data_IF_575590781260
#
_entry.id   IF_575590781260
#
_cell.length_a   1.000
_cell.length_b   1.000
_cell.length_c   1.000
_cell.angle_alpha   90.00
_cell.angle_beta   90.00
_cell.angle_gamma   90.00
#
_symmetry.space_group_name_H-M   'P 1'
#
loop_
_entity.id
_entity.type
_entity.pdbx_description
1 polymer ?
#
# COMPACT_ATOMS: atom_id res chain seq x y z
N UNK A 1 1.94 22.66 -6.39
CA UNK A 1 0.96 21.80 -6.39
C UNK A 1 -0.04 22.70 -6.08
N UNK A 2 -1.46 22.89 -6.52
CA UNK A 2 -2.17 23.70 -6.31
C UNK A 2 -3.21 23.02 -4.94
N UNK A 3 -2.94 23.16 -3.98
CA UNK A 3 -3.91 22.79 -3.16
C UNK A 3 -5.08 23.42 -2.26
N UNK A 4 -5.95 22.89 -1.53
CA UNK A 4 -6.85 24.01 -1.41
C UNK A 4 -8.52 24.14 -2.66
N UNK A 5 -8.57 23.46 -3.30
CA UNK A 5 -9.58 23.06 -4.04
C UNK A 5 -9.83 21.98 -4.29
N UNK A 6 -11.59 21.64 -4.32
CA UNK A 6 -12.25 20.03 -4.25
C UNK A 6 -11.99 20.19 -5.47
N UNK A 7 -11.58 18.35 -5.68
CA UNK A 7 -10.93 17.89 -7.10
C UNK A 7 -12.52 18.07 -7.84
N UNK A 8 -13.52 17.71 -7.55
CA UNK A 8 -14.88 17.29 -8.41
C UNK A 8 -15.40 18.46 -8.93
N UNK A 9 -15.25 19.78 -8.52
CA UNK A 9 -16.26 20.65 -8.52
C UNK A 9 -15.14 21.67 -8.98
N UNK A 10 -13.93 22.02 -7.90
CA UNK A 10 -13.35 23.16 -8.25
C UNK A 10 -13.32 24.02 -7.16
N UNK A 11 -13.99 24.35 -6.28
CA UNK A 11 -14.39 24.60 -5.30
C UNK A 11 -13.36 25.41 -4.44
N UNK A 12 -13.22 26.18 -3.97
CA UNK A 12 -11.86 26.18 -3.00
C UNK A 12 -12.37 26.06 -1.37
N UNK A 13 -11.29 25.04 -1.01
CA UNK A 13 -11.63 24.56 0.04
C UNK A 13 -10.63 25.29 1.09
N UNK A 14 -11.00 25.85 2.36
CA UNK A 14 -9.85 26.35 3.52
C UNK A 14 -10.29 25.39 4.65
N UNK A 15 -8.88 24.88 4.91
CA UNK A 15 -8.56 24.22 6.32
C UNK A 15 -8.70 24.63 7.21
N UNK A 16 -8.64 26.21 7.35
CA UNK A 16 -9.25 27.00 8.81
C UNK A 16 -10.61 27.28 8.76
N UNK A 17 -11.28 26.98 7.98
CA UNK A 17 -13.01 27.04 8.23
C UNK A 17 -13.94 26.09 8.47
N UNK A 18 -13.04 25.16 8.60
CA UNK A 18 -14.20 23.96 8.92
C UNK A 18 -14.58 23.03 7.40
N UNK A 19 -13.96 23.94 6.01
CA UNK A 19 -15.00 22.99 4.83
C UNK A 19 -14.09 21.87 4.98
N UNK A 20 -13.61 21.18 5.56
CA UNK A 20 -13.00 19.74 5.84
C UNK A 20 -13.24 19.24 7.06
N UNK A 21 -14.08 18.17 7.03
CA UNK A 21 -14.42 17.98 8.47
C UNK A 21 -14.66 16.18 8.39
N UNK A 22 -14.84 15.63 9.69
CA UNK A 22 -14.60 14.08 9.69
C UNK A 22 -16.12 13.96 9.54
N UNK A 23 -16.65 12.78 8.32
CA UNK A 23 -18.29 12.29 8.42
C UNK A 23 -18.02 10.75 9.22
N UNK A 24 -18.29 10.99 10.11
CA UNK A 24 -18.35 10.38 11.05
C UNK A 24 -19.75 9.10 11.14
N UNK A 25 -20.91 9.81 10.18
CA UNK A 25 -21.87 8.69 9.76
C UNK A 25 -21.93 7.87 8.80
N UNK A 26 -20.73 8.46 7.48
CA UNK A 26 -20.09 7.72 6.65
C UNK A 26 -19.30 6.77 6.86
N UNK A 27 -18.50 7.00 8.00
CA UNK A 27 -17.45 6.03 8.49
C UNK A 27 -17.73 5.42 9.08
N UNK A 28 -19.40 5.22 9.73
CA UNK A 28 -19.42 3.79 10.51
C UNK A 28 -20.39 3.10 9.38
N UNK A 29 -20.68 3.57 8.52
CA UNK A 29 -21.49 2.70 7.32
C UNK A 29 -20.50 2.19 6.66
N UNK A 30 -18.92 2.35 6.41
CA UNK A 30 -17.74 1.79 5.86
C UNK A 30 -17.18 1.07 6.85
N UNK A 31 -17.55 0.94 8.15
CA UNK A 31 -17.63 -0.11 9.08
C UNK A 31 -17.85 -1.30 8.62
N UNK A 32 -19.18 -0.68 8.82
CA UNK A 32 -20.23 -2.23 8.60
C UNK A 32 -20.38 -2.78 7.38
N UNK A 33 -19.78 -2.50 6.48
CA UNK A 33 -19.73 -2.96 5.20
C UNK A 33 -18.60 -4.12 5.36
N UNK A 34 -18.87 -5.95 4.73
CA UNK A 34 -17.46 -7.06 4.87
C UNK A 34 -17.13 -6.75 3.57
N UNK A 35 -15.79 -6.67 3.48
CA UNK A 35 -15.23 -7.24 2.16
C UNK A 35 -13.87 -8.26 2.90
N UNK A 36 -14.05 -9.25 1.68
CA UNK A 36 -12.94 -10.32 1.63
C UNK A 36 -11.30 -10.32 1.06
N UNK A 37 -11.03 -10.57 2.30
CA UNK A 37 -9.30 -10.32 1.68
C UNK A 37 -8.85 -10.77 0.61
N UNK A 38 -8.13 -10.28 -0.12
CA UNK A 38 -7.32 -10.12 -1.45
C UNK A 38 -6.84 -11.23 -1.53
N UNK A 39 -5.90 -12.11 -0.94
CA UNK A 39 -5.65 -13.17 -0.60
C UNK A 39 -6.43 -14.17 -0.27
N UNK A 40 -7.65 -14.59 -0.42
CA UNK A 40 -8.97 -15.19 -0.59
C UNK A 40 -8.54 -16.79 -1.20
N UNK A 41 -7.84 -16.22 -2.33
CA UNK A 41 -7.81 -17.00 -3.83
C UNK A 41 -6.03 -18.23 -2.77
N UNK A 42 -5.53 -17.56 -1.97
CA UNK A 42 -4.27 -18.60 -1.43
C UNK A 42 -4.92 -18.86 0.04
N UNK A 43 -6.24 -18.87 0.41
CA UNK A 43 -6.66 -19.42 1.44
C UNK A 43 -6.76 -18.57 2.83
N UNK A 44 -6.90 -17.40 2.23
CA UNK A 44 -7.61 -16.53 3.52
C UNK A 44 -8.78 -16.52 3.57
N UNK A 45 -9.81 -16.83 4.24
CA UNK A 45 -10.92 -16.85 4.78
C UNK A 45 -11.77 -15.77 5.66
N UNK A 46 -10.49 -14.66 5.40
CA UNK A 46 -11.03 -13.46 6.68
C UNK A 46 -11.75 -12.22 5.81
N UNK A 47 -13.04 -12.24 6.58
CA UNK A 47 -13.59 -11.02 6.01
C UNK A 47 -14.18 -9.80 7.34
N UNK A 48 -13.42 -8.59 6.82
CA UNK A 48 -13.16 -7.00 6.92
C UNK A 48 -13.84 -6.05 6.55
N UNK A 49 -13.93 -5.52 7.63
CA UNK A 49 -14.17 -3.72 6.99
C UNK A 49 -12.73 -3.19 5.94
N UNK A 50 -13.10 -2.32 5.14
CA UNK A 50 -11.85 -1.63 4.51
C UNK A 50 -11.55 -1.04 5.30
N UNK A 51 -11.70 -0.71 6.26
CA UNK A 51 -11.21 0.23 7.45
C UNK A 51 -9.62 -1.07 7.90
N UNK A 52 -10.66 -2.05 8.25
CA UNK A 52 -9.63 -2.72 9.17
C UNK A 52 -8.79 -3.48 8.33
N UNK A 53 -9.41 -3.80 6.93
CA UNK A 53 -8.45 -4.61 5.78
C UNK A 53 -7.15 -4.28 5.59
N UNK A 54 -6.82 -2.69 5.68
CA UNK A 54 -5.81 -2.69 5.29
C UNK A 54 -4.63 -2.75 6.27
N UNK A 55 -4.83 -2.84 7.28
CA UNK A 55 -4.04 -3.23 8.65
C UNK A 55 -4.04 -5.17 8.75
N UNK A 56 -4.89 -6.06 7.86
CA UNK A 56 -5.08 -7.37 7.59
C UNK A 56 -4.14 -7.37 6.76
N UNK A 57 -4.01 -6.44 5.38
CA UNK A 57 -3.36 -7.04 4.35
C UNK A 57 -1.74 -7.04 4.46
N UNK A 58 -1.38 -5.78 5.51
CA UNK A 58 0.40 -6.26 5.52
C UNK A 58 0.51 -7.18 6.61
N UNK A 59 -0.26 -7.77 7.39
CA UNK A 59 -0.10 -9.03 8.43
C UNK A 59 -0.63 -10.18 7.93
N UNK A 60 -1.09 -10.13 6.72
CA UNK A 60 -1.95 -11.26 6.09
C UNK A 60 -0.73 -12.80 6.04
N UNK A 61 -1.11 -13.94 6.56
CA UNK A 61 0.34 -14.69 5.81
C UNK A 61 0.11 -15.29 4.88
N UNK A 62 -0.67 -15.20 4.16
CA UNK A 62 -0.65 -15.30 2.77
C UNK A 62 -0.37 -14.56 1.82
N UNK A 63 -0.27 -13.51 2.46
CA UNK A 63 0.72 -12.17 1.26
C UNK A 63 1.74 -12.94 0.70
N UNK A 64 2.42 -13.58 1.73
CA UNK A 64 3.74 -14.33 1.42
C UNK A 64 3.66 -14.94 0.39
N UNK A 65 2.20 -15.77 0.06
CA UNK A 65 2.07 -16.68 -1.11
C UNK A 65 1.73 -16.11 -2.88
N UNK A 66 1.24 -14.48 -2.40
CA UNK A 66 0.70 -14.08 -3.47
C UNK A 66 2.21 -13.45 -3.92
N UNK A 67 3.58 -13.53 -3.03
CA UNK A 67 4.73 -13.12 -3.93
C UNK A 67 5.52 -14.20 -4.27
N UNK A 68 4.64 -15.63 -3.54
CA UNK A 68 5.90 -16.81 -4.14
C UNK A 68 5.99 -16.65 -5.44
N UNK A 69 6.87 -16.95 -6.08
CA UNK A 69 7.48 -16.41 -7.81
C UNK A 69 7.23 -14.89 -8.85
N UNK A 70 6.85 -14.02 -7.77
CA UNK A 70 6.92 -12.73 -7.99
C UNK A 70 8.27 -11.74 -7.26
N UNK A 71 8.99 -12.03 -8.10
CA UNK A 71 10.31 -11.33 -7.62
C UNK A 71 10.58 -9.91 -7.89
N UNK A 72 11.03 -9.51 -6.26
CA UNK A 72 11.11 -8.26 -5.94
C UNK A 72 11.83 -7.28 -6.92
N UNK A 73 11.55 -6.57 -7.94
CA UNK A 73 12.70 -5.53 -8.69
C UNK A 73 13.91 -5.06 -7.53
N UNK A 74 14.77 -4.34 -7.80
CA UNK A 74 15.60 -3.62 -6.97
C UNK A 74 15.15 -2.47 -7.43
N UNK A 75 14.76 -1.55 -6.26
CA UNK A 75 15.00 -0.25 -6.21
C UNK A 75 15.35 0.88 -7.13
N UNK A 76 16.51 0.38 -7.43
CA UNK A 76 17.65 1.19 -8.16
C UNK A 76 17.46 0.75 -9.89
N UNK A 77 16.53 -0.40 -9.99
CA UNK A 77 16.55 -0.44 -11.35
C UNK A 77 16.00 0.53 -12.13
N UNK A 78 16.03 1.65 -11.83
CA UNK A 78 16.24 2.91 -12.35
C UNK A 78 17.22 3.31 -12.82
N UNK A 79 18.17 3.21 -11.90
CA UNK A 79 19.69 3.47 -11.90
C UNK A 79 19.93 2.34 -13.51
N UNK A 80 19.68 1.04 -13.45
CA UNK A 80 20.14 0.18 -14.26
C UNK A 80 20.71 -1.08 -14.09
N UNK A 81 19.89 -1.25 -12.58
CA UNK A 81 20.09 -2.50 -12.03
C UNK A 81 18.67 -3.59 -11.89
N UNK A 82 19.19 -4.50 -12.99
CA UNK A 82 18.58 -5.39 -13.62
C UNK A 82 18.25 -6.62 -12.07
N UNK A 83 18.95 -6.59 -11.71
CA UNK A 83 18.74 -7.85 -10.04
C UNK A 83 17.15 -8.10 -9.36
N UNK A 84 16.71 -8.75 -9.48
CA UNK A 84 15.82 -9.13 -8.92
C UNK A 84 15.38 -10.48 -7.91
N UNK A 85 15.14 -10.19 -6.88
CA UNK A 85 15.37 -10.48 -5.70
C UNK A 85 14.34 -11.73 -5.45
N UNK A 86 14.66 -12.76 -4.55
CA UNK A 86 13.64 -13.63 -4.84
C UNK A 86 12.65 -13.35 -3.13
N UNK A 87 12.95 -12.98 -1.91
CA UNK A 87 12.75 -12.23 -1.13
C UNK A 87 13.65 -10.81 -0.71
N UNK A 88 12.47 -10.69 0.15
CA UNK A 88 13.03 -9.13 0.90
C UNK A 88 14.14 -8.94 2.24
N UNK A 89 14.83 -10.24 2.44
CA UNK A 89 15.55 -10.63 3.01
C UNK A 89 16.93 -10.68 2.10
N UNK A 90 17.01 -11.00 0.76
CA UNK A 90 17.64 -10.98 -0.25
C UNK A 90 17.63 -9.90 -0.65
N UNK A 91 16.97 -9.24 -1.02
CA UNK A 91 16.70 -7.39 -1.14
C UNK A 91 17.39 -6.84 -0.51
N UNK A 92 17.08 -6.88 1.08
CA UNK A 92 17.94 -6.25 1.95
C UNK A 92 19.45 -6.18 2.06
N UNK A 93 19.86 -7.65 1.90
CA UNK A 93 21.37 -8.13 1.26
C UNK A 93 21.84 -7.43 0.40
N UNK A 94 21.24 -7.68 -1.15
CA UNK A 94 21.45 -7.42 -2.29
C UNK A 94 21.62 -5.67 -2.18
N UNK A 95 21.04 -4.75 -0.79
CA UNK A 95 20.89 -3.30 -0.97
C UNK A 95 21.95 -2.86 -0.23
N UNK A 96 22.41 -3.67 0.63
CA UNK A 96 23.65 -3.77 1.42
C UNK A 96 24.90 -3.67 1.13
N UNK A 97 25.36 -4.75 0.03
CA UNK A 97 26.45 -5.25 -0.60
C UNK A 97 26.47 -4.30 -1.65
N UNK A 98 25.56 -3.74 -2.56
CA UNK A 98 25.77 -3.00 -4.09
C UNK A 98 25.17 -1.94 -3.37
N UNK A 99 25.35 -1.34 -2.16
CA UNK A 99 24.48 0.09 -1.71
C UNK A 99 25.59 1.09 -2.71
N UNK A 100 26.92 0.67 -2.51
CA UNK A 100 28.24 1.93 -3.18
C UNK A 100 28.01 1.52 -4.75
N UNK A 101 28.05 0.63 -5.32
CA UNK A 101 27.62 0.56 -6.62
C UNK A 101 26.19 1.12 -7.62
N UNK A 102 25.19 1.45 -6.52
CA UNK A 102 24.15 2.13 -6.89
C UNK A 102 24.08 3.51 -6.86
N UNK A 103 24.62 4.26 -6.27
CA UNK A 103 25.05 5.68 -6.08
C UNK A 103 26.58 5.88 -6.63
N UNK A 104 26.54 5.57 -7.69
CA UNK A 104 27.63 5.84 -8.93
C UNK A 104 27.07 5.78 -10.07
#
# INVERSE_FOLDING_TARGET
KKGGRCPVDNTPLKKENGDLFLDRYTSREISQYKTKCPYQQFGCTVELCPIDMDSHINDCEFRKNALVGKKIPCEFKHVGCEEECEDEANLRKHLATNHDGHLL
#
